data_IF_682937656061
#
_entry.id   IF_682937656061
#
_cell.length_a   1.000
_cell.length_b   1.000
_cell.length_c   1.000
_cell.angle_alpha   90.00
_cell.angle_beta   90.00
_cell.angle_gamma   90.00
#
_symmetry.space_group_name_H-M   'P 1'
#
loop_
_entity.id
_entity.type
_entity.pdbx_description
1 polymer ?
#
# COMPACT_ATOMS: atom_id res chain seq x y z
N UNK A 1 18.23 1.56 -13.18
CA UNK A 1 17.39 0.49 -13.90
C UNK A 1 17.03 -0.26 -13.02
N UNK A 2 17.98 -0.82 -11.89
CA UNK A 2 17.19 -1.25 -10.77
C UNK A 2 16.30 -0.93 -9.54
N UNK A 3 16.04 0.68 -9.80
CA UNK A 3 15.05 0.88 -8.58
C UNK A 3 13.39 1.54 -9.08
N UNK A 4 13.55 1.55 -10.94
CA UNK A 4 12.61 1.41 -11.49
C UNK A 4 11.84 -0.13 -11.59
N UNK A 5 12.92 -1.16 -11.33
CA UNK A 5 12.41 -2.44 -10.86
C UNK A 5 11.65 -2.71 -10.10
N UNK A 6 12.28 -2.17 -8.86
CA UNK A 6 11.52 -2.17 -7.49
C UNK A 6 10.00 -1.04 -7.51
N UNK A 7 10.41 -0.22 -8.04
CA UNK A 7 8.72 0.77 -8.36
C UNK A 7 7.69 0.01 -8.68
N UNK A 8 8.12 -0.61 -10.00
CA UNK A 8 7.30 -1.52 -10.72
C UNK A 8 6.70 -2.92 -9.78
N UNK A 9 7.54 -2.95 -9.08
CA UNK A 9 6.95 -4.53 -8.11
C UNK A 9 5.92 -3.71 -6.90
N UNK A 10 6.70 -2.52 -6.09
CA UNK A 10 5.77 -2.05 -4.78
C UNK A 10 4.24 -1.96 -6.00
N UNK A 11 4.34 -1.11 -6.91
CA UNK A 11 3.07 -0.67 -7.57
C UNK A 11 2.21 -1.98 -7.24
N UNK A 12 2.80 -3.16 -7.94
CA UNK A 12 1.70 -4.25 -8.02
C UNK A 12 1.30 -4.88 -6.64
N UNK A 13 2.13 -5.04 -6.02
CA UNK A 13 1.51 -5.63 -4.83
C UNK A 13 0.68 -4.27 -4.34
N UNK A 14 0.90 -3.38 -3.87
CA UNK A 14 -0.45 -2.29 -3.51
C UNK A 14 -1.32 -2.64 -4.24
N UNK A 15 -1.44 -2.76 -5.89
CA UNK A 15 -2.65 -3.12 -6.39
C UNK A 15 -2.87 -4.97 -5.52
N UNK A 16 -2.32 -5.33 -5.47
CA UNK A 16 -2.95 -6.91 -4.74
C UNK A 16 -3.30 -6.84 -3.32
N UNK A 17 -2.95 -5.75 -2.87
CA UNK A 17 -3.21 -5.41 -1.37
C UNK A 17 -4.72 -5.02 -1.40
N UNK A 18 -4.99 -4.25 -2.21
CA UNK A 18 -6.29 -3.45 -2.75
C UNK A 18 -7.34 -4.31 -2.69
N UNK A 19 -7.33 -5.57 -3.89
CA UNK A 19 -8.10 -5.86 -4.20
C UNK A 19 -8.42 -6.90 -2.84
N UNK A 20 -7.64 -7.34 -2.06
CA UNK A 20 -7.73 -8.49 -0.92
C UNK A 20 -8.25 -7.28 0.18
N UNK A 21 -7.54 -5.88 0.34
CA UNK A 21 -8.54 -5.37 1.17
C UNK A 21 -10.18 -5.16 0.85
N UNK A 22 -10.67 -4.92 -0.33
CA UNK A 22 -11.91 -4.98 -1.23
C UNK A 22 -12.60 -6.01 -0.76
N UNK A 23 -12.21 -7.29 -0.39
CA UNK A 23 -12.26 -8.32 -0.16
C UNK A 23 -13.18 -8.48 1.34
N UNK A 24 -11.68 -8.31 2.44
CA UNK A 24 -12.35 -8.16 3.59
C UNK A 24 -12.98 -7.13 4.09
N UNK A 25 -13.13 -5.96 3.09
CA UNK A 25 -14.42 -5.21 3.90
C UNK A 25 -15.65 -5.68 3.43
N UNK A 26 -15.95 -6.44 2.64
CA UNK A 26 -17.56 -7.41 2.03
C UNK A 26 -17.80 -8.28 3.61
N UNK A 27 -17.05 -8.88 3.70
CA UNK A 27 -16.88 -9.87 4.90
C UNK A 27 -16.68 -8.96 6.56
N UNK A 28 -16.45 -8.44 6.73
CA UNK A 28 -15.77 -7.45 7.72
C UNK A 28 -16.50 -5.83 7.35
N UNK A 29 -17.67 -5.33 7.73
CA UNK A 29 -17.52 -4.00 6.96
C UNK A 29 -17.23 -2.91 7.99
N UNK A 30 -16.24 -2.78 8.53
CA UNK A 30 -16.00 -2.23 9.65
C UNK A 30 -14.91 -1.13 8.93
N UNK A 31 -15.68 -0.09 9.76
CA UNK A 31 -15.40 1.22 9.08
C UNK A 31 -13.37 1.64 8.90
N UNK A 32 -12.92 1.16 9.48
CA UNK A 32 -11.34 1.48 9.13
C UNK A 32 -10.94 0.13 8.09
N UNK A 33 -11.72 -0.74 7.99
CA UNK A 33 -11.26 -1.71 7.10
C UNK A 33 -11.65 -0.92 5.40
N UNK A 34 -12.79 -0.40 5.53
CA UNK A 34 -13.79 -0.02 4.15
C UNK A 34 -12.67 1.20 4.03
N UNK A 35 -12.23 1.98 4.76
CA UNK A 35 -11.20 3.29 4.71
C UNK A 35 -9.97 2.61 3.79
N UNK A 36 -9.24 1.38 4.16
CA UNK A 36 -8.23 0.81 3.84
C UNK A 36 -8.33 0.72 2.89
N UNK A 37 -9.60 -0.21 2.04
CA UNK A 37 -9.59 -0.80 1.01
C UNK A 37 -10.07 0.21 -0.31
N UNK A 38 -10.78 1.34 -0.02
CA UNK A 38 -11.42 2.66 -0.72
C UNK A 38 -10.47 3.60 -0.78
N UNK A 39 -9.21 4.23 0.04
CA UNK A 39 -8.60 5.30 -0.13
C UNK A 39 -7.24 5.03 0.73
N UNK A 40 -6.97 3.89 1.23
CA UNK A 40 -5.09 4.18 1.88
C UNK A 40 -4.18 3.53 0.81
N UNK A 41 -4.93 1.86 0.42
CA UNK A 41 -4.48 1.59 -0.75
C UNK A 41 -4.93 2.28 -2.04
N UNK A 42 -5.50 3.03 -2.47
CA UNK A 42 -5.76 3.38 -3.59
C UNK A 42 -4.42 4.83 -3.54
N UNK A 43 -4.49 5.54 -2.61
CA UNK A 43 -3.73 6.58 -2.06
C UNK A 43 -2.02 6.12 -2.66
N UNK A 44 -1.91 5.10 -2.04
CA UNK A 44 -0.32 3.99 -1.86
C UNK A 44 -0.25 3.66 -3.38
N UNK A 45 -1.20 3.21 -4.20
CA UNK A 45 -0.75 2.69 -5.50
C UNK A 45 -0.36 4.28 -6.42
N UNK A 46 -1.27 5.72 -6.05
CA UNK A 46 -0.70 6.78 -6.44
C UNK A 46 0.52 7.26 -6.55
N UNK A 47 1.04 6.58 -4.77
CA UNK A 47 2.41 7.66 -4.49
C UNK A 47 3.52 6.60 -5.39
N UNK A 48 3.25 5.43 -5.66
CA UNK A 48 4.13 4.52 -6.03
C UNK A 48 4.40 4.74 -7.86
N UNK A 49 2.99 4.84 -8.42
CA UNK A 49 2.81 5.51 -9.96
C UNK A 49 3.65 7.39 -10.06
N UNK A 50 3.73 7.72 -9.07
CA UNK A 50 4.02 9.10 -8.78
C UNK A 50 5.69 9.05 -8.49
N UNK A 51 5.94 7.87 -7.73
CA UNK A 51 7.42 7.73 -7.40
C UNK A 51 8.23 7.31 -8.67
N UNK A 52 7.92 6.29 -9.73
CA UNK A 52 7.89 6.10 -10.82
C UNK A 52 8.53 6.99 -11.80
N UNK A 53 7.40 8.16 -11.69
CA UNK A 53 7.54 9.24 -12.73
C UNK A 53 8.68 10.16 -12.32
N UNK A 54 8.62 10.32 -11.21
CA UNK A 54 10.01 11.12 -10.67
C UNK A 54 11.31 10.63 -10.34
N UNK A 55 11.48 9.61 -10.57
CA UNK A 55 12.52 8.25 -10.33
C UNK A 55 14.10 8.80 -11.35
N UNK A 56 13.37 9.73 -12.91
CA UNK A 56 14.55 10.21 -13.20
C UNK A 56 14.67 11.08 -13.27
N UNK A 57 13.48 12.53 -12.75
CA UNK A 57 13.33 13.77 -12.44
C UNK A 57 13.61 14.34 -11.58
N UNK A 58 13.47 13.37 -10.26
CA UNK A 58 13.70 13.76 -8.86
C UNK A 58 13.66 12.52 -8.23
N UNK A 59 15.13 11.99 -8.12
CA UNK A 59 15.07 10.63 -7.19
C UNK A 59 15.08 10.81 -5.97
N UNK A 60 15.22 12.16 -4.98
CA UNK A 60 15.23 12.53 -3.21
C UNK A 60 13.24 12.18 -3.26
N UNK A 61 12.69 12.98 -4.59
CA UNK A 61 11.30 13.22 -4.06
C UNK A 61 10.35 11.84 -4.69
N UNK A 62 11.02 10.94 -5.66
CA UNK A 62 10.84 9.75 -5.04
C UNK A 62 10.78 8.74 -4.35
N UNK A 63 11.93 8.89 -3.87
CA UNK A 63 12.16 8.50 -2.62
C UNK A 63 11.36 8.43 -1.60
N UNK A 64 11.11 10.03 -1.17
CA UNK A 64 9.88 10.41 -0.38
C UNK A 64 8.10 10.11 -0.47
N UNK A 65 7.79 9.65 -1.75
CA UNK A 65 6.94 9.81 -2.33
C UNK A 65 6.79 7.59 -2.00
N UNK A 66 7.59 7.01 -2.43
CA UNK A 66 8.09 5.92 -1.74
C UNK A 66 7.28 5.50 -0.54
N UNK A 67 8.13 6.42 0.56
CA UNK A 67 8.35 6.25 1.85
C UNK A 67 6.72 6.66 2.43
N UNK A 68 5.77 7.89 1.70
CA UNK A 68 4.82 7.88 2.19
C UNK A 68 3.96 6.51 1.69
N UNK A 69 3.92 6.20 0.93
CA UNK A 69 2.85 4.98 0.40
C UNK A 69 3.04 3.72 1.06
N UNK A 70 4.12 3.74 2.33
CA UNK A 70 3.74 2.66 3.42
C UNK A 70 3.47 2.93 4.50
N UNK A 71 2.59 4.35 4.83
CA UNK A 71 1.89 5.05 5.82
C UNK A 71 0.43 4.11 5.63
N UNK A 72 0.17 3.81 4.44
CA UNK A 72 -1.50 3.37 4.65
C UNK A 72 -1.72 1.91 4.48
N UNK A 73 -0.69 1.09 4.37
CA UNK A 73 -0.38 -0.45 4.56
C UNK A 73 -0.18 -0.65 6.19
N UNK A 74 0.83 0.43 6.63
CA UNK A 74 0.90 0.07 8.34
C UNK A 74 -0.53 0.51 8.75
N UNK A 75 -1.16 2.08 8.62
CA UNK A 75 -2.39 1.82 9.21
C UNK A 75 -3.50 0.80 9.32
N UNK A 76 -3.43 0.10 7.57
CA UNK A 76 -4.33 -0.98 7.73
C UNK A 76 -3.78 -2.53 9.10
N UNK A 77 -2.90 -2.74 8.77
CA UNK A 77 -2.02 -3.19 10.02
C UNK A 77 -2.51 -3.32 11.09
N UNK A 78 -2.55 -2.22 11.45
CA UNK A 78 -3.44 -1.44 12.91
C UNK A 78 -5.05 -1.95 13.19
N UNK A 79 -5.41 -1.24 11.76
CA UNK A 79 -7.10 -2.21 12.01
C UNK A 79 -7.53 -3.50 12.27
N UNK A 80 -6.56 -4.02 11.26
CA UNK A 80 -6.71 -5.48 11.30
C UNK A 80 -6.61 -6.11 12.94
N UNK A 81 -6.05 -5.30 13.66
CA UNK A 81 -4.98 -6.04 14.79
C UNK A 81 -6.25 -5.64 16.28
N UNK A 82 -6.35 -4.42 15.39
CA UNK A 82 -7.47 -3.75 16.50
C UNK A 82 -9.12 -4.60 16.34
N UNK A 83 -9.25 -5.05 15.41
CA UNK A 83 -10.69 -5.62 14.70
C UNK A 83 -10.48 -7.05 15.08
N UNK A 84 -8.95 -7.43 15.49
CA UNK A 84 -9.19 -9.13 15.49
C UNK A 84 -9.23 -9.73 14.67
N UNK A 85 -9.27 -9.38 13.14
CA UNK A 85 -9.06 -9.96 12.42
C UNK A 85 -7.81 -10.60 11.84
N UNK A 86 -7.88 -11.77 11.61
CA UNK A 86 -6.39 -12.62 10.48
C UNK A 86 -5.96 -12.01 9.75
N UNK A 87 -4.74 -10.77 9.87
CA UNK A 87 -4.55 -10.21 8.26
C UNK A 87 -3.18 -11.06 8.07
N UNK A 88 -3.68 -12.13 7.48
CA UNK A 88 -2.56 -12.56 6.27
C UNK A 88 -1.75 -11.68 5.87
N UNK A 89 -0.13 -11.92 5.92
CA UNK A 89 0.61 -10.68 6.46
C UNK A 89 0.31 -9.72 4.86
N UNK A 90 -0.05 -8.42 5.40
CA UNK A 90 0.04 -7.15 4.58
C UNK A 90 1.80 -7.29 4.43
N UNK A 91 2.79 -7.60 5.88
CA UNK A 91 4.14 -8.21 5.87
C UNK A 91 4.44 -8.85 4.93
N UNK A 92 3.63 -9.86 4.05
CA UNK A 92 4.39 -10.79 3.30
C UNK A 92 4.14 -10.75 1.91
N UNK A 93 3.37 -9.43 1.79
CA UNK A 93 3.47 -8.15 0.57
C UNK A 93 4.82 -7.71 0.80
N UNK A 94 5.41 -7.74 1.89
CA UNK A 94 6.75 -6.88 1.71
C UNK A 94 6.50 -5.22 1.51
N UNK A 95 5.43 -4.38 1.53
CA UNK A 95 5.38 -3.29 1.68
C UNK A 95 5.74 -2.73 3.12
N UNK A 96 7.25 -2.48 3.03
CA UNK A 96 8.12 -2.03 4.19
C UNK A 96 9.22 -1.66 3.53
N UNK A 97 8.93 -0.13 3.69
CA UNK A 97 10.18 0.87 2.89
C UNK A 97 11.36 0.99 4.03
#
# INVERSE_FOLDING_TARGET
MAALGESLYEEKKAKEGQEYMLQIAKEHPIERIILCANSLYASTILAFEGAKDDLIRDPWFAAYKARVAGDGPDYCAEAFKEANIENPPINKLGISI
#
